data_IF_274798383737
#
_entry.id   IF_274798383737
#
_cell.length_a   1.000
_cell.length_b   1.000
_cell.length_c   1.000
_cell.angle_alpha   90.00
_cell.angle_beta   90.00
_cell.angle_gamma   90.00
#
_symmetry.space_group_name_H-M   'P 1'
#
loop_
_entity.id
_entity.type
_entity.pdbx_description
1 polymer ?
#
# COMPACT_ATOMS: atom_id res chain seq x y z
N UNK A 1 24.25 46.14 4.13
CA UNK A 1 24.37 47.19 5.52
C UNK A 1 23.30 46.78 6.32
N UNK A 2 24.08 46.32 7.64
CA UNK A 2 23.45 45.63 9.05
C UNK A 2 23.18 43.82 8.59
N UNK A 3 23.58 43.04 9.17
CA UNK A 3 24.18 42.17 10.65
C UNK A 3 23.46 41.88 11.58
N UNK A 4 24.12 40.18 11.59
CA UNK A 4 23.85 39.63 12.37
C UNK A 4 23.09 38.88 13.75
N UNK A 5 22.97 38.41 14.28
CA UNK A 5 23.04 37.07 14.77
C UNK A 5 22.31 35.86 14.81
N UNK A 6 23.67 34.84 14.92
CA UNK A 6 23.16 32.98 15.36
C UNK A 6 23.82 32.96 17.25
N UNK A 7 22.89 32.47 17.63
CA UNK A 7 23.25 31.97 19.00
C UNK A 7 23.43 30.62 18.77
N UNK A 8 24.62 29.67 19.19
CA UNK A 8 24.99 28.44 19.74
C UNK A 8 25.23 28.31 21.22
N UNK A 9 24.27 27.53 21.59
CA UNK A 9 24.83 27.03 23.15
C UNK A 9 24.97 25.55 23.04
N UNK A 10 26.11 25.02 24.08
CA UNK A 10 26.64 23.81 23.76
C UNK A 10 26.12 22.63 24.99
N UNK A 11 26.52 21.65 24.57
CA UNK A 11 26.21 20.45 25.78
C UNK A 11 27.27 20.45 27.24
N UNK A 12 26.83 19.87 28.02
CA UNK A 12 28.16 19.03 28.93
C UNK A 12 28.02 17.65 29.00
N UNK A 13 28.61 17.24 28.53
CA UNK A 13 28.98 15.33 28.75
C UNK A 13 28.98 15.15 30.60
N UNK A 14 28.01 14.02 31.47
CA UNK A 14 28.39 13.06 32.37
C UNK A 14 28.45 11.44 31.77
N UNK A 15 29.53 10.97 32.56
CA UNK A 15 29.62 10.04 32.49
C UNK A 15 28.71 8.84 33.53
N UNK A 16 28.95 7.52 33.33
CA UNK A 16 29.98 6.26 33.62
C UNK A 16 29.09 5.06 33.83
N UNK A 17 30.54 3.95 33.23
CA UNK A 17 30.04 2.86 33.47
C UNK A 17 30.00 2.42 34.94
N UNK A 18 29.55 1.27 35.29
CA UNK A 18 30.68 -0.26 35.59
C UNK A 18 29.63 -1.62 35.16
N UNK A 19 30.75 -2.51 34.48
CA UNK A 19 31.05 -3.95 34.49
C UNK A 19 30.52 -4.49 35.36
N UNK A 20 30.44 -6.07 35.35
CA UNK A 20 30.36 -7.33 35.53
C UNK A 20 29.26 -8.72 35.66
N UNK A 21 29.46 -9.35 35.38
CA UNK A 21 30.67 -10.95 35.44
C UNK A 21 30.08 -12.00 34.95
N UNK A 22 30.44 -13.03 34.65
CA UNK A 22 30.31 -14.51 34.39
C UNK A 22 29.05 -15.03 35.35
N UNK A 23 28.47 -16.15 34.43
CA UNK A 23 28.49 -17.45 35.20
C UNK A 23 27.81 -18.61 33.72
N UNK A 24 29.26 -19.63 33.69
CA UNK A 24 28.89 -20.87 33.48
C UNK A 24 27.82 -21.97 34.00
N UNK A 25 27.34 -22.64 33.65
CA UNK A 25 27.14 -24.29 33.75
C UNK A 25 26.87 -25.09 32.70
N UNK A 26 27.70 -26.19 32.88
CA UNK A 26 28.28 -27.58 32.34
C UNK A 26 26.98 -28.40 32.49
N UNK A 27 26.53 -29.18 31.70
CA UNK A 27 25.27 -30.82 32.31
C UNK A 27 26.00 -32.06 31.25
N UNK A 28 26.84 -32.59 31.45
CA UNK A 28 26.91 -33.38 30.48
C UNK A 28 26.11 -35.19 30.86
N UNK A 29 26.08 -36.34 29.92
CA UNK A 29 25.94 -37.70 29.90
C UNK A 29 24.84 -37.78 30.35
N UNK A 30 23.61 -38.82 29.60
CA UNK A 30 23.92 -40.11 28.76
C UNK A 30 22.62 -41.07 29.05
N UNK A 31 22.27 -41.67 28.01
CA UNK A 31 22.35 -43.03 27.25
C UNK A 31 21.44 -43.95 26.42
N UNK A 32 21.61 -43.99 24.95
CA UNK A 32 20.79 -45.32 23.91
C UNK A 32 20.90 -46.48 24.87
N UNK A 33 19.83 -47.73 24.90
CA UNK A 33 19.13 -47.68 23.70
C UNK A 33 18.28 -48.42 23.92
N UNK A 34 17.26 -49.32 22.93
CA UNK A 34 17.30 -50.40 21.46
C UNK A 34 16.39 -50.06 20.60
N UNK A 35 16.65 -50.18 19.25
CA UNK A 35 16.20 -51.14 18.21
C UNK A 35 15.30 -51.64 18.37
N UNK A 36 13.42 -51.08 17.97
CA UNK A 36 13.10 -52.03 17.24
C UNK A 36 12.24 -51.91 15.92
N UNK A 37 12.19 -53.00 15.20
CA UNK A 37 12.46 -53.11 14.00
C UNK A 37 10.85 -52.41 13.29
N UNK A 38 10.55 -51.38 12.59
CA UNK A 38 9.37 -51.07 12.15
C UNK A 38 9.71 -50.91 10.26
N UNK A 39 8.98 -52.11 9.52
CA UNK A 39 8.65 -51.58 8.51
C UNK A 39 8.63 -50.45 8.04
N UNK A 40 8.84 -49.69 7.28
CA UNK A 40 8.65 -48.66 6.09
C UNK A 40 7.82 -48.64 5.50
N UNK A 41 6.82 -48.24 6.21
CA UNK A 41 5.27 -48.20 4.87
C UNK A 41 5.72 -46.25 4.70
N UNK A 42 5.90 -46.18 3.45
CA UNK A 42 6.06 -44.99 3.10
C UNK A 42 4.51 -44.15 3.15
N UNK A 43 4.66 -43.91 4.41
CA UNK A 43 3.29 -42.71 4.80
C UNK A 43 3.65 -41.93 4.12
N UNK A 44 3.02 -40.95 3.19
CA UNK A 44 3.20 -40.11 2.41
C UNK A 44 2.40 -39.11 3.24
N UNK A 45 3.08 -37.96 4.24
CA UNK A 45 2.88 -37.72 4.76
C UNK A 45 1.80 -35.84 4.34
N UNK A 46 0.71 -35.97 4.35
CA UNK A 46 -0.05 -35.00 3.60
C UNK A 46 0.41 -33.75 3.30
N UNK A 47 0.78 -32.62 3.21
CA UNK A 47 1.43 -31.34 3.03
C UNK A 47 0.43 -30.46 3.75
N UNK A 48 0.51 -29.95 4.66
CA UNK A 48 -0.41 -29.12 5.45
C UNK A 48 0.02 -27.69 4.63
N UNK A 49 -1.11 -27.04 4.80
CA UNK A 49 -1.37 -25.77 3.72
C UNK A 49 -2.79 -24.85 3.87
N UNK A 50 -2.32 -23.71 4.11
CA UNK A 50 -3.05 -22.64 4.58
C UNK A 50 -3.66 -22.70 6.14
N UNK A 51 -2.46 -23.05 6.86
CA UNK A 51 -3.37 -23.10 8.23
C UNK A 51 -2.80 -21.49 8.95
N UNK A 52 -3.44 -21.03 10.18
CA UNK A 52 -3.08 -19.69 10.37
C UNK A 52 -2.71 -19.65 11.35
N UNK A 53 -1.47 -19.19 12.04
CA UNK A 53 -1.48 -19.30 13.00
C UNK A 53 0.69 -18.60 13.22
N UNK A 54 1.12 -18.80 14.07
CA UNK A 54 2.54 -17.90 14.35
C UNK A 54 3.87 -19.20 13.93
N UNK A 55 4.96 -18.84 13.69
CA UNK A 55 6.03 -19.88 13.91
C UNK A 55 6.51 -19.77 15.24
N UNK A 56 6.71 -21.43 15.57
CA UNK A 56 7.45 -21.76 16.85
C UNK A 56 9.52 -21.30 16.71
N UNK A 57 9.84 -20.32 15.91
CA UNK A 57 10.64 -20.05 15.70
C UNK A 57 12.15 -21.13 15.94
N UNK A 58 11.44 -22.55 15.27
CA UNK A 58 12.35 -23.45 15.69
C UNK A 58 12.08 -24.69 14.57
N UNK A 59 12.68 -24.51 13.20
CA UNK A 59 14.05 -23.73 13.19
C UNK A 59 13.21 -21.77 12.58
N UNK A 60 14.18 -20.94 12.91
CA UNK A 60 13.51 -19.62 12.50
C UNK A 60 14.03 -19.43 10.62
N UNK A 61 13.34 -18.42 10.59
CA UNK A 61 13.08 -18.39 8.88
C UNK A 61 14.52 -18.00 8.45
N UNK A 62 14.90 -18.43 7.73
CA UNK A 62 16.17 -18.86 6.98
C UNK A 62 15.95 -17.32 5.90
N UNK A 63 15.36 -16.67 6.05
CA UNK A 63 14.88 -15.82 4.75
C UNK A 63 13.48 -15.03 5.51
N UNK A 64 13.52 -14.21 5.49
CA UNK A 64 12.80 -12.76 5.36
C UNK A 64 12.73 -11.85 4.15
N UNK A 65 11.41 -11.77 3.50
CA UNK A 65 11.19 -10.54 2.03
C UNK A 65 10.71 -10.35 2.28
N UNK A 66 11.07 -8.85 2.90
CA UNK A 66 10.42 -7.82 3.05
C UNK A 66 9.83 -7.29 2.00
N UNK A 67 8.46 -7.70 1.01
CA UNK A 67 7.47 -7.82 -0.26
C UNK A 67 6.44 -7.73 -0.22
N UNK A 68 5.32 -7.33 -0.87
CA UNK A 68 4.37 -7.61 -0.63
C UNK A 68 3.57 -9.01 -1.63
N UNK A 69 4.33 -10.00 -1.50
CA UNK A 69 4.17 -11.77 -1.94
C UNK A 69 3.00 -11.99 -1.58
N UNK A 70 2.31 -12.82 -2.77
CA UNK A 70 1.16 -13.08 -2.89
C UNK A 70 1.27 -14.95 -2.45
N UNK A 71 0.60 -15.74 -2.04
CA UNK A 71 0.92 -17.62 -1.73
C UNK A 71 1.92 -17.48 -2.78
N UNK A 72 1.49 -17.41 -4.19
CA UNK A 72 1.99 -18.36 -5.23
C UNK A 72 4.01 -17.71 -5.34
N UNK A 73 3.72 -16.04 -5.21
CA UNK A 73 5.43 -15.41 -4.95
C UNK A 73 6.05 -16.14 -4.46
N UNK A 74 5.57 -16.41 -2.46
CA UNK A 74 6.15 -17.48 -2.07
C UNK A 74 6.63 -18.68 -2.44
N UNK A 75 5.37 -19.18 -3.07
CA UNK A 75 5.67 -20.45 -3.14
C UNK A 75 7.08 -20.48 -4.52
N UNK A 76 7.09 -19.93 -5.35
CA UNK A 76 8.19 -19.64 -6.71
C UNK A 76 9.40 -19.38 -5.56
N UNK A 77 9.33 -18.38 -4.90
CA UNK A 77 10.71 -18.15 -3.96
C UNK A 77 10.88 -19.28 -3.17
N UNK A 78 9.91 -19.87 -2.50
CA UNK A 78 10.34 -21.05 -1.93
C UNK A 78 10.85 -22.59 -2.60
N UNK A 79 10.67 -22.59 -3.92
CA UNK A 79 11.01 -23.39 -5.22
C UNK A 79 12.30 -22.83 -5.62
N UNK A 80 12.87 -21.30 -5.81
CA UNK A 80 13.78 -20.95 -6.02
C UNK A 80 14.92 -21.70 -5.14
N UNK A 81 14.72 -22.05 -3.72
CA UNK A 81 15.73 -22.63 -2.81
C UNK A 81 15.48 -24.15 -2.58
N UNK A 82 16.23 -25.03 -2.82
CA UNK A 82 16.80 -26.08 -2.26
C UNK A 82 16.47 -26.72 -0.63
N UNK A 83 17.02 -25.49 0.00
CA UNK A 83 16.85 -25.52 1.64
C UNK A 83 15.28 -25.61 2.11
N UNK A 84 14.53 -24.80 1.04
CA UNK A 84 12.43 -24.40 1.77
C UNK A 84 11.94 -25.96 1.73
N UNK A 85 11.66 -25.61 2.35
CA UNK A 85 10.43 -27.05 3.06
C UNK A 85 9.17 -26.58 3.50
N UNK A 86 8.89 -25.11 4.01
CA UNK A 86 7.68 -24.64 3.63
C UNK A 86 7.99 -23.31 4.09
N UNK A 87 6.93 -22.37 4.09
CA UNK A 87 6.49 -20.88 3.58
C UNK A 87 5.78 -20.44 4.41
N UNK A 88 5.49 -19.37 5.21
CA UNK A 88 4.48 -18.51 5.28
C UNK A 88 4.47 -17.09 4.44
N UNK A 89 3.15 -16.83 4.49
CA UNK A 89 2.68 -15.75 4.23
C UNK A 89 2.23 -14.85 5.03
N UNK A 90 2.62 -13.73 4.70
CA UNK A 90 1.95 -12.52 6.03
C UNK A 90 2.21 -11.22 5.03
N UNK A 91 1.17 -9.93 5.63
CA UNK A 91 1.12 -8.33 5.00
C UNK A 91 2.47 -8.20 5.19
N UNK A 92 3.49 -7.98 5.91
CA UNK A 92 4.93 -8.10 6.10
C UNK A 92 5.89 -9.51 4.84
N UNK A 93 5.22 -10.01 4.23
CA UNK A 93 6.21 -10.69 2.80
C UNK A 93 5.50 -12.16 3.51
N UNK A 94 7.08 -12.56 3.07
CA UNK A 94 7.11 -14.04 2.77
C UNK A 94 8.48 -14.47 4.13
N UNK A 95 8.26 -15.72 4.49
CA UNK A 95 9.25 -15.83 5.38
C UNK A 95 9.58 -17.13 4.81
N UNK A 96 10.74 -18.12 4.88
CA UNK A 96 10.87 -18.99 4.26
C UNK A 96 11.60 -20.11 5.39
N UNK A 97 11.43 -21.36 5.52
CA UNK A 97 11.74 -22.46 6.87
C UNK A 97 12.59 -23.60 5.60
N UNK A 98 13.11 -23.86 6.19
CA UNK A 98 14.36 -25.40 6.71
C UNK A 98 13.47 -26.37 7.36
N UNK A 99 12.14 -25.89 7.86
CA UNK A 99 11.44 -27.23 7.87
C UNK A 99 10.17 -27.13 7.68
N UNK A 100 8.96 -28.94 7.64
CA UNK A 100 7.83 -28.28 7.24
C UNK A 100 7.17 -27.51 8.19
N UNK A 101 5.65 -27.17 7.57
CA UNK A 101 4.89 -26.81 8.42
C UNK A 101 4.13 -27.67 9.79
N UNK A 102 4.76 -28.84 9.56
CA UNK A 102 4.50 -29.69 10.76
C UNK A 102 5.97 -29.43 11.75
N UNK A 103 5.78 -29.12 13.01
CA UNK A 103 6.84 -29.16 13.98
C UNK A 103 7.44 -27.79 14.20
N UNK A 104 6.98 -26.70 13.25
CA UNK A 104 7.65 -25.39 13.38
C UNK A 104 6.14 -24.20 12.80
N UNK A 105 5.02 -24.78 13.87
CA UNK A 105 3.58 -23.76 13.77
C UNK A 105 2.89 -23.93 15.08
N UNK A 106 2.63 -23.19 15.43
CA UNK A 106 1.72 -23.00 16.34
C UNK A 106 0.03 -22.29 16.01
N UNK A 107 -1.22 -22.74 16.21
CA UNK A 107 -2.67 -22.53 15.00
C UNK A 107 -2.95 -21.30 16.26
N UNK A 108 -3.56 -20.24 15.27
CA UNK A 108 -4.04 -18.98 16.41
C UNK A 108 -4.94 -18.58 15.24
N UNK A 109 -5.99 -18.39 15.09
CA UNK A 109 -6.84 -17.63 14.01
C UNK A 109 -6.70 -16.45 14.09
N UNK A 110 -6.60 -15.84 14.78
CA UNK A 110 -6.05 -14.03 15.09
C UNK A 110 -4.52 -13.57 14.34
N UNK A 111 -4.03 -14.84 14.08
CA UNK A 111 -2.96 -14.39 13.36
C UNK A 111 -2.60 -13.47 12.36
N UNK A 112 -2.15 -13.13 11.96
CA UNK A 112 -2.04 -12.38 9.71
C UNK A 112 -1.26 -13.55 8.67
N UNK A 113 -0.48 -14.64 9.69
CA UNK A 113 -0.12 -15.15 8.96
C UNK A 113 -0.82 -16.48 8.51
N UNK A 114 -0.15 -16.49 7.18
CA UNK A 114 -0.36 -18.55 6.96
C UNK A 114 0.52 -19.01 6.54
N UNK A 115 0.49 -20.50 6.88
CA UNK A 115 1.97 -21.30 6.84
C UNK A 115 1.08 -22.27 5.67
N UNK A 116 2.23 -22.82 4.42
CA UNK A 116 2.65 -24.07 3.30
C UNK A 116 3.46 -24.91 3.36
N UNK A 117 3.50 -26.04 3.12
CA UNK A 117 4.62 -26.54 2.92
C UNK A 117 4.77 -26.45 1.66
N UNK A 118 6.17 -26.79 1.27
CA UNK A 118 6.08 -26.44 -0.13
C UNK A 118 5.63 -27.47 -0.83
N UNK A 119 5.05 -28.63 -0.50
CA UNK A 119 3.94 -29.24 -1.74
C UNK A 119 2.42 -29.30 -1.95
N UNK A 120 2.53 -28.13 -0.93
CA UNK A 120 0.78 -27.84 -0.97
C UNK A 120 -0.16 -27.56 -2.37
N UNK A 121 1.21 -28.26 -3.41
CA UNK A 121 0.31 -28.02 -4.76
C UNK A 121 0.05 -26.07 -5.46
N UNK A 122 -0.04 -25.55 -5.91
CA UNK A 122 -0.81 -24.49 -6.71
C UNK A 122 -2.01 -25.11 -6.88
N UNK A 123 -2.54 -25.83 -5.79
CA UNK A 123 -4.08 -26.23 -6.76
C UNK A 123 -5.15 -24.59 -6.56
N UNK A 124 -5.04 -24.52 -8.13
CA UNK A 124 -5.69 -24.13 -8.64
C UNK A 124 -7.35 -24.83 -8.26
N UNK A 125 -8.21 -24.47 -7.41
CA UNK A 125 -9.60 -24.77 -8.08
C UNK A 125 -9.98 -26.04 -9.56
N UNK A 126 -9.97 -27.26 -8.83
CA UNK A 126 -10.52 -27.58 -10.04
C UNK A 126 -11.17 -28.93 -9.59
N UNK A 127 -12.78 -29.10 -9.54
CA UNK A 127 -13.47 -30.02 -10.36
C UNK A 127 -14.62 -29.95 -10.39
N UNK A 128 -15.43 -30.03 -11.50
CA UNK A 128 -16.68 -30.82 -11.69
C UNK A 128 -16.80 -31.30 -12.96
N UNK A 129 -16.56 -32.13 -13.60
CA UNK A 129 -16.91 -32.56 -15.18
C UNK A 129 -18.35 -33.36 -15.71
N UNK A 130 -18.24 -31.95 -16.65
CA UNK A 130 -20.05 -32.29 -17.54
C UNK A 130 -19.86 -31.30 -18.86
N UNK A 131 -19.44 -32.43 -19.87
CA UNK A 131 -20.18 -31.85 -20.99
C UNK A 131 -19.33 -30.80 -21.77
N UNK A 132 -18.79 -31.32 -23.07
CA UNK A 132 -18.40 -30.61 -23.76
C UNK A 132 -19.07 -29.39 -24.47
N UNK A 133 -18.79 -28.33 -24.23
CA UNK A 133 -19.25 -27.48 -25.19
C UNK A 133 -18.31 -26.22 -25.30
N UNK A 134 -17.27 -25.96 -26.46
CA UNK A 134 -16.39 -25.27 -26.82
C UNK A 134 -16.19 -23.39 -26.63
N UNK A 135 -16.38 -23.30 -26.10
CA UNK A 135 -16.19 -21.62 -26.28
C UNK A 135 -15.00 -21.22 -25.36
N UNK A 136 -13.89 -21.10 -25.77
CA UNK A 136 -12.80 -20.58 -25.13
C UNK A 136 -12.65 -19.36 -25.03
N UNK A 137 -13.23 -18.38 -24.27
CA UNK A 137 -13.48 -17.26 -23.81
C UNK A 137 -12.00 -17.01 -23.47
N UNK A 138 -10.67 -16.16 -23.68
CA UNK A 138 -10.01 -15.59 -23.31
C UNK A 138 -10.45 -14.44 -22.13
N UNK A 139 -10.26 -14.43 -20.80
CA UNK A 139 -10.76 -13.16 -19.81
C UNK A 139 -10.07 -11.96 -20.63
N UNK A 140 -11.04 -11.16 -20.50
CA UNK A 140 -10.36 -9.80 -20.81
C UNK A 140 -9.74 -9.10 -19.62
N UNK A 141 -8.26 -8.37 -20.12
CA UNK A 141 -7.77 -7.96 -18.90
C UNK A 141 -8.38 -6.78 -18.29
N UNK A 142 -8.56 -7.48 -17.58
CA UNK A 142 -9.81 -5.84 -16.01
C UNK A 142 -8.40 -5.20 -15.75
N UNK A 143 -8.51 -3.36 -15.78
CA UNK A 143 -8.21 -2.41 -15.24
C UNK A 143 -9.07 -2.12 -14.17
N UNK A 144 -8.17 -0.97 -13.17
CA UNK A 144 -9.23 -0.46 -12.25
C UNK A 144 -8.70 0.74 -13.03
N UNK A 145 -10.38 2.11 -12.67
CA UNK A 145 -10.30 3.05 -13.18
C UNK A 145 -10.85 3.93 -12.04
N UNK A 146 -10.99 4.75 -11.71
CA UNK A 146 -11.40 6.28 -10.45
C UNK A 146 -12.63 6.67 -11.30
N UNK A 147 -13.86 6.21 -10.95
CA UNK A 147 -15.10 6.86 -11.60
C UNK A 147 -15.67 7.83 -9.72
N UNK A 148 -16.14 9.44 -10.89
CA UNK A 148 -15.88 9.95 -10.20
C UNK A 148 -17.87 10.43 -10.34
N UNK A 149 -18.35 10.65 -8.95
CA UNK A 149 -19.62 10.84 -9.19
C UNK A 149 -19.71 12.26 -7.84
N UNK A 150 -20.90 13.11 -8.07
CA UNK A 150 -21.55 13.99 -7.31
C UNK A 150 -22.16 13.25 -5.70
N UNK A 151 -22.27 14.08 -5.02
CA UNK A 151 -22.62 13.90 -3.73
C UNK A 151 -24.60 13.10 -3.51
N UNK A 152 -24.77 13.48 -4.82
CA UNK A 152 -26.47 12.99 -4.78
C UNK A 152 -25.93 11.11 -5.14
N UNK A 153 -24.78 11.05 -6.16
CA UNK A 153 -24.56 9.38 -7.02
C UNK A 153 -24.72 9.46 -7.86
N UNK A 154 -25.16 10.54 -8.59
CA UNK A 154 -24.92 10.73 -10.20
C UNK A 154 -23.35 10.56 -10.38
N UNK A 155 -22.88 9.56 -11.50
CA UNK A 155 -21.97 9.91 -11.94
C UNK A 155 -21.63 10.54 -12.92
N UNK A 156 -20.35 11.49 -12.55
CA UNK A 156 -20.41 12.57 -13.34
C UNK A 156 -19.00 12.03 -14.54
N UNK A 157 -18.21 11.34 -14.35
CA UNK A 157 -17.38 10.05 -15.56
C UNK A 157 -15.82 10.01 -14.77
N UNK A 158 -14.36 9.67 -14.85
CA UNK A 158 -13.19 8.81 -14.93
C UNK A 158 -12.57 9.88 -14.37
N UNK A 159 -12.18 9.88 -13.57
CA UNK A 159 -9.91 10.59 -13.39
C UNK A 159 -9.71 10.47 -14.77
N UNK A 160 -8.98 11.54 -15.21
CA UNK A 160 -8.02 11.39 -16.19
C UNK A 160 -7.08 10.92 -16.77
N UNK A 161 -6.31 10.43 -17.40
CA UNK A 161 -5.15 9.82 -17.51
C UNK A 161 -3.43 10.91 -17.69
N UNK A 162 -4.91 12.16 -18.58
CA UNK A 162 -4.11 13.03 -18.85
C UNK A 162 -4.25 14.31 -18.27
N UNK A 163 -3.21 15.47 -18.06
CA UNK A 163 -2.72 16.37 -17.27
C UNK A 163 -2.84 17.62 -18.55
N UNK A 164 -3.61 18.67 -17.22
CA UNK A 164 -3.71 19.81 -17.93
C UNK A 164 -2.75 20.45 -18.53
N UNK A 165 -2.70 21.87 -18.53
CA UNK A 165 -1.39 22.66 -18.40
C UNK A 165 -0.80 22.85 -17.36
N UNK A 166 -0.98 22.75 -16.23
CA UNK A 166 -0.49 22.88 -14.82
C UNK A 166 -0.36 21.70 -14.50
N UNK A 167 -0.52 20.73 -14.83
CA UNK A 167 0.02 19.14 -14.54
C UNK A 167 -0.85 18.57 -13.41
N UNK A 168 -2.63 18.92 -13.63
CA UNK A 168 -3.31 18.47 -12.52
C UNK A 168 -4.25 17.74 -13.45
N UNK A 169 -4.88 16.85 -12.44
CA UNK A 169 -5.53 15.66 -13.20
C UNK A 169 -7.66 16.14 -13.14
N UNK A 170 -7.96 16.02 -14.09
CA UNK A 170 -9.56 16.59 -14.16
C UNK A 170 -10.42 15.02 -14.69
N UNK A 171 -12.00 15.50 -15.13
CA UNK A 171 -12.96 14.24 -15.06
C UNK A 171 -12.92 14.46 -16.61
N UNK A 172 -13.24 13.06 -17.01
CA UNK A 172 -13.28 12.84 -18.42
C UNK A 172 -14.84 12.07 -18.38
N UNK A 173 -15.46 11.98 -19.25
CA UNK A 173 -17.13 10.87 -19.99
C UNK A 173 -16.63 9.85 -20.00
N UNK A 174 -14.88 9.69 -21.51
CA UNK A 174 -14.84 8.18 -21.55
C UNK A 174 -13.99 7.54 -21.30
N UNK A 175 -14.36 6.36 -20.58
CA UNK A 175 -13.46 5.30 -19.73
C UNK A 175 -12.17 4.74 -20.25
N UNK A 176 -11.99 4.91 -22.06
CA UNK A 176 -10.96 4.81 -22.73
C UNK A 176 -9.67 5.55 -22.49
N UNK A 177 -10.34 6.90 -21.59
CA UNK A 177 -9.25 7.72 -21.36
C UNK A 177 -8.87 8.43 -20.16
N UNK A 178 -9.46 7.05 -19.36
CA UNK A 178 -9.39 6.96 -17.31
C UNK A 178 -7.75 6.67 -17.05
N UNK A 179 -7.58 7.22 -16.21
CA UNK A 179 -6.77 6.52 -15.31
C UNK A 179 -6.95 5.46 -14.87
N UNK A 180 -5.99 4.14 -15.05
CA UNK A 180 -5.87 3.16 -14.70
C UNK A 180 -4.73 3.30 -13.06
N UNK A 181 -5.52 2.63 -12.19
CA UNK A 181 -4.61 1.95 -11.43
C UNK A 181 -4.60 1.26 -10.60
N UNK A 182 -3.60 0.95 -9.75
CA UNK A 182 -3.29 0.05 -8.71
C UNK A 182 -3.65 0.78 -7.61
N UNK A 183 -4.56 -0.34 -6.70
CA UNK A 183 -4.02 0.17 -5.04
C UNK A 183 -3.52 -1.23 -4.35
N UNK A 184 -2.44 -0.59 -3.32
CA UNK A 184 -2.07 -1.33 -2.32
C UNK A 184 -2.24 -1.34 -0.98
N UNK A 185 -3.35 -2.15 -0.14
CA UNK A 185 -3.80 -1.59 0.97
C UNK A 185 -2.93 -2.16 2.41
N UNK A 186 -3.00 -1.63 3.41
CA UNK A 186 -2.42 -2.33 4.67
C UNK A 186 -3.63 -2.89 5.49
N UNK A 187 -3.43 -3.86 5.82
CA UNK A 187 -4.95 -4.87 6.55
C UNK A 187 -4.39 -4.20 8.03
N UNK A 188 -5.73 -3.94 8.60
CA UNK A 188 -5.66 -3.94 9.95
C UNK A 188 -6.16 -2.43 10.76
N UNK A 189 -6.33 -1.37 9.73
CA UNK A 189 -6.72 -0.38 10.12
C UNK A 189 -7.93 -0.36 9.95
N UNK A 190 -9.16 0.87 10.91
CA UNK A 190 -10.37 1.19 10.51
C UNK A 190 -10.86 1.68 9.29
N UNK A 191 -9.90 2.62 8.26
CA UNK A 191 -10.22 2.40 7.23
C UNK A 191 -8.25 1.96 6.17
N UNK A 192 -8.79 1.16 5.11
CA UNK A 192 -7.85 0.65 4.47
C UNK A 192 -6.63 1.86 3.93
N UNK A 193 -5.40 2.33 4.99
CA UNK A 193 -4.57 2.86 4.23
C UNK A 193 -3.84 2.34 2.94
N UNK A 194 -3.85 2.97 1.74
CA UNK A 194 -3.53 2.23 0.29
C UNK A 194 -2.29 3.31 -0.63
N UNK A 195 -1.64 2.85 -0.99
CA UNK A 195 -0.65 3.19 -1.89
C UNK A 195 -1.61 3.44 -3.25
N UNK A 196 -1.78 4.35 -4.10
CA UNK A 196 -2.18 4.40 -5.31
C UNK A 196 -1.28 4.37 -6.50
N UNK A 197 -1.11 3.85 -7.33
CA UNK A 197 -0.18 4.04 -8.42
C UNK A 197 -0.87 3.85 -9.68
N UNK A 198 -0.51 4.82 -10.52
CA UNK A 198 -0.92 5.26 -12.03
C UNK A 198 -0.72 4.47 -12.77
N UNK A 199 -0.84 3.74 -13.82
CA UNK A 199 -0.24 2.66 -14.53
C UNK A 199 -0.68 2.91 -16.28
N UNK A 200 -1.22 3.92 -16.65
CA UNK A 200 -1.29 4.49 -18.30
C UNK A 200 -1.37 6.43 -18.07
N UNK A 201 -0.36 7.21 -17.21
CA UNK A 201 -0.19 8.39 -16.99
C UNK A 201 0.40 8.58 -18.74
N UNK A 202 -0.50 9.72 -19.47
CA UNK A 202 -0.17 10.53 -20.25
C UNK A 202 1.11 11.06 -20.18
N UNK A 203 0.94 11.96 -19.94
CA UNK A 203 2.71 12.36 -19.43
C UNK A 203 3.21 11.92 -18.09
N UNK A 204 4.37 12.26 -17.57
CA UNK A 204 5.68 12.46 -16.24
C UNK A 204 5.08 11.01 -16.14
N UNK A 205 5.04 9.58 -16.94
CA UNK A 205 4.61 7.98 -16.91
C UNK A 205 5.97 7.87 -15.58
N UNK A 206 7.29 8.30 -15.09
CA UNK A 206 8.30 7.95 -14.24
C UNK A 206 7.35 8.60 -12.82
N UNK A 207 6.32 9.27 -12.64
CA UNK A 207 5.51 9.87 -11.10
C UNK A 207 4.81 8.77 -11.48
N UNK A 208 4.45 7.78 -10.95
CA UNK A 208 4.01 6.75 -10.44
C UNK A 208 2.81 6.98 -9.34
N UNK A 209 2.79 7.83 -8.60
CA UNK A 209 2.27 7.83 -7.41
C UNK A 209 0.92 8.49 -7.78
N UNK A 210 -0.14 8.52 -7.38
CA UNK A 210 -1.36 9.46 -7.49
C UNK A 210 -1.34 9.94 -5.64
N UNK A 211 -1.45 11.64 -6.25
CA UNK A 211 -0.96 12.63 -5.43
C UNK A 211 -1.62 13.91 -4.95
N UNK A 212 -1.53 14.00 -4.12
CA UNK A 212 -2.21 15.68 -3.57
C UNK A 212 -0.68 16.12 -3.32
N UNK A 213 -0.97 17.14 -4.53
CA UNK A 213 0.48 18.47 -4.54
C UNK A 213 -0.71 20.02 -3.77
N UNK A 214 0.26 20.11 -3.08
CA UNK A 214 -0.11 21.85 -2.91
C UNK A 214 -0.93 23.09 -3.65
N UNK A 215 -1.57 23.62 -3.87
CA UNK A 215 -2.46 24.74 -4.14
C UNK A 215 -1.48 25.68 -4.92
N UNK A 216 -1.14 26.20 -6.07
CA UNK A 216 -0.73 27.43 -6.06
C UNK A 216 -0.84 29.04 -5.34
N UNK A 217 -1.70 29.12 -5.17
CA UNK A 217 -2.77 29.80 -4.81
C UNK A 217 -2.84 30.10 -2.95
N UNK A 218 -2.40 28.87 -2.66
CA UNK A 218 -2.31 28.18 -1.05
C UNK A 218 -1.55 28.94 -0.63
N UNK A 219 -1.37 29.97 1.17
CA UNK A 219 -0.43 30.45 1.40
C UNK A 219 0.55 29.51 2.46
N UNK A 220 0.20 28.47 2.50
CA UNK A 220 0.86 27.41 3.21
C UNK A 220 0.29 26.16 2.73
N UNK A 221 0.68 25.32 3.44
CA UNK A 221 0.45 23.22 3.22
C UNK A 221 -0.69 23.55 3.99
N UNK A 222 -1.21 23.87 5.27
CA UNK A 222 -2.09 23.17 5.76
C UNK A 222 -3.57 23.89 5.58
N UNK A 223 -4.18 22.55 5.15
CA UNK A 223 -5.52 22.25 4.88
C UNK A 223 -6.61 22.39 6.52
N UNK A 224 -7.79 22.91 6.35
CA UNK A 224 -8.62 23.18 7.32
C UNK A 224 -9.61 24.18 7.08
N UNK A 225 -9.93 25.08 7.74
CA UNK A 225 -11.00 26.54 8.22
C UNK A 225 -10.21 27.69 6.98
N UNK A 226 -9.54 27.37 5.99
CA UNK A 226 -9.03 28.56 4.66
C UNK A 226 -9.14 27.73 3.37
N UNK A 227 -8.81 29.09 2.85
CA UNK A 227 -9.54 28.44 1.04
C UNK A 227 -7.52 27.79 0.15
N UNK A 228 -7.50 27.27 1.27
CA UNK A 228 -5.92 26.36 0.94
C UNK A 228 -6.59 25.29 0.27
N UNK A 229 -5.72 24.43 -0.81
CA UNK A 229 -6.55 23.68 -1.45
C UNK A 229 -4.81 22.53 -1.78
N UNK A 230 -5.21 21.33 -1.78
CA UNK A 230 -4.47 20.86 -3.20
C UNK A 230 -4.89 19.70 -3.93
N UNK A 231 -4.00 19.73 -5.03
CA UNK A 231 -4.88 19.23 -6.68
C UNK A 231 -4.15 18.25 -6.85
N UNK A 232 -5.07 17.28 -7.75
CA UNK A 232 -5.03 15.92 -7.92
C UNK A 232 -3.92 15.52 -8.67
N UNK A 233 -2.89 14.89 -8.55
CA UNK A 233 -1.60 14.98 -9.62
C UNK A 233 -0.99 14.04 -9.63
N UNK A 234 0.10 13.78 -9.98
CA UNK A 234 1.43 12.85 -9.58
C UNK A 234 2.93 13.23 -9.11
N UNK A 235 3.20 12.18 -8.29
CA UNK A 235 4.63 12.53 -7.92
C UNK A 235 5.69 11.35 -7.31
N UNK A 236 6.53 11.27 -7.04
CA UNK A 236 7.62 10.04 -6.22
C UNK A 236 6.58 10.26 -5.10
N UNK A 237 6.89 9.14 -4.37
CA UNK A 237 6.56 8.09 -2.96
C UNK A 237 6.68 9.45 -1.86
N UNK A 238 5.89 10.04 -1.12
CA UNK A 238 6.14 10.08 0.55
C UNK A 238 5.90 9.51 1.52
N UNK A 239 6.68 9.16 2.34
CA UNK A 239 6.33 8.23 3.51
C UNK A 239 4.57 8.50 4.28
N UNK A 240 4.25 7.31 4.50
CA UNK A 240 3.07 7.20 5.63
C UNK A 240 3.02 8.22 6.54
N UNK A 241 1.67 8.67 6.79
CA UNK A 241 1.78 9.85 8.02
C UNK A 241 2.90 10.77 7.84
N UNK A 242 3.65 11.29 6.75
CA UNK A 242 4.59 12.26 6.29
C UNK A 242 4.09 13.72 6.44
N UNK A 243 3.82 14.88 6.81
CA UNK A 243 3.48 15.45 6.61
C UNK A 243 4.20 16.21 5.17
N UNK A 244 3.68 17.38 4.63
CA UNK A 244 3.93 17.72 3.03
C UNK A 244 5.66 17.96 2.65
N UNK A 245 5.90 17.19 1.60
CA UNK A 245 7.18 17.12 1.02
C UNK A 245 7.40 18.02 0.72
N UNK A 246 8.82 18.84 0.97
CA UNK A 246 9.15 19.83 0.09
C UNK A 246 9.82 19.02 -0.94
N UNK A 247 10.60 19.81 -2.06
CA UNK A 247 11.28 18.96 -2.79
C UNK A 247 11.13 17.47 -3.45
N UNK A 248 10.01 16.88 -2.87
CA UNK A 248 9.71 16.12 -3.80
C UNK A 248 8.79 15.92 -5.26
N UNK A 249 9.75 15.15 -6.29
CA UNK A 249 9.11 15.24 -7.64
C UNK A 249 7.68 15.18 -7.91
N UNK A 250 6.88 16.29 -8.49
CA UNK A 250 5.53 16.04 -8.90
C UNK A 250 5.05 16.42 -10.40
N UNK A 251 3.75 16.45 -10.67
CA UNK A 251 3.40 16.63 -12.06
C UNK A 251 3.19 18.38 -12.38
N UNK A 252 2.46 18.85 -11.31
CA UNK A 252 2.63 20.59 -11.29
C UNK A 252 3.92 21.20 -11.51
N UNK A 253 5.07 20.90 -10.37
CA UNK A 253 6.33 21.53 -10.63
C UNK A 253 6.94 21.07 -11.53
N UNK A 254 6.57 19.74 -12.11
CA UNK A 254 7.42 19.76 -13.95
C UNK A 254 6.55 20.33 -14.95
N UNK A 255 5.07 20.68 -14.73
CA UNK A 255 4.35 21.43 -15.77
C UNK A 255 4.91 22.92 -15.71
N UNK A 256 5.05 23.95 -14.24
CA UNK A 256 5.19 25.11 -14.14
C UNK A 256 6.00 25.63 -13.78
N UNK A 257 7.18 24.57 -13.63
CA UNK A 257 8.38 25.24 -12.94
C UNK A 257 8.70 26.16 -11.44
N UNK A 258 6.97 25.46 -10.86
CA UNK A 258 7.04 26.41 -9.85
C UNK A 258 6.95 24.93 -8.35
N UNK A 259 7.93 24.62 -7.29
CA UNK A 259 8.23 23.37 -6.62
C UNK A 259 7.10 23.94 -5.26
N UNK A 260 6.25 23.13 -5.92
CA UNK A 260 5.06 22.95 -4.07
C UNK A 260 5.32 21.27 -3.64
N UNK A 261 4.60 21.48 -2.15
CA UNK A 261 4.95 20.22 -1.05
C UNK A 261 3.93 19.46 -1.63
N UNK A 262 3.66 18.16 -1.33
CA UNK A 262 3.33 17.17 -1.85
C UNK A 262 3.23 16.03 -0.86
N UNK A 263 2.03 15.20 -0.81
CA UNK A 263 1.88 14.04 -0.10
C UNK A 263 1.32 13.05 -1.34
N UNK A 264 1.91 12.05 -1.04
CA UNK A 264 1.20 10.78 -1.97
C UNK A 264 0.63 9.58 -1.16
N UNK A 265 1.12 8.99 0.21
CA UNK A 265 0.30 8.37 1.00
C UNK A 265 -0.90 9.00 2.11
N UNK A 266 -1.99 9.46 0.95
CA UNK A 266 -2.94 10.13 1.15
C UNK A 266 -3.87 9.37 1.05
N UNK A 267 -4.23 8.31 0.63
CA UNK A 267 -5.33 7.40 0.52
C UNK A 267 -5.82 6.57 1.63
N UNK A 268 -7.25 6.45 1.89
CA UNK A 268 -7.56 5.10 2.32
C UNK A 268 -8.83 4.72 1.49
N UNK A 269 -8.81 3.41 1.61
CA UNK A 269 -10.15 2.84 1.11
C UNK A 269 -11.20 2.52 1.86
N UNK A 270 -12.72 2.73 1.54
CA UNK A 270 -13.61 1.90 2.77
C UNK A 270 -13.91 0.78 1.53
N UNK A 271 -14.03 -0.42 2.66
CA UNK A 271 -13.83 -1.73 1.87
C UNK A 271 -15.38 -2.25 1.57
N UNK A 272 -16.24 -1.61 1.49
CA UNK A 272 -17.81 -2.08 1.25
C UNK A 272 -18.25 -1.39 0.20
N UNK A 273 -17.49 -0.59 0.07
CA UNK A 273 -18.22 0.95 -1.32
C UNK A 273 -17.08 1.15 -2.13
N UNK A 274 -16.05 0.43 -1.76
CA UNK A 274 -14.99 0.64 -2.98
C UNK A 274 -14.10 2.46 -3.19
N UNK A 275 -14.65 3.29 -1.91
CA UNK A 275 -14.59 4.51 -2.19
C UNK A 275 -13.10 4.79 -1.99
N UNK A 276 -12.66 5.73 -2.88
CA UNK A 276 -11.22 6.20 -2.35
C UNK A 276 -11.41 7.52 -1.64
N UNK A 277 -10.64 7.54 -0.72
CA UNK A 277 -11.15 8.49 0.50
C UNK A 277 -9.71 9.52 0.69
N UNK A 278 -9.56 10.75 0.42
CA UNK A 278 -8.07 11.17 0.76
C UNK A 278 -8.44 11.41 1.99
N UNK A 279 -6.91 11.86 2.29
CA UNK A 279 -6.29 12.74 3.94
C UNK A 279 -5.11 13.49 3.77
N UNK A 280 -5.20 14.27 4.36
CA UNK A 280 -4.22 15.74 3.77
C UNK A 280 -3.51 15.59 5.66
N UNK A 281 -1.82 15.38 5.30
CA UNK A 281 -1.44 15.71 7.11
C UNK A 281 -0.73 17.21 7.26
N UNK A 282 -1.41 18.00 7.56
CA UNK A 282 -0.74 19.34 7.95
C UNK A 282 0.37 19.04 8.51
N UNK A 283 1.36 20.43 8.50
CA UNK A 283 2.65 20.37 9.16
C UNK A 283 2.52 20.78 10.59
N UNK A 284 1.88 20.71 11.06
CA UNK A 284 1.12 20.41 12.85
C UNK A 284 0.91 19.46 12.93
N UNK A 285 1.00 18.20 12.21
CA UNK A 285 0.47 16.82 12.03
C UNK A 285 -0.97 16.74 12.49
N UNK A 286 -1.87 17.51 12.31
CA UNK A 286 -3.65 17.85 12.35
C UNK A 286 -3.53 16.92 11.35
N UNK A 287 -4.70 16.67 11.40
CA UNK A 287 -5.66 15.66 10.19
C UNK A 287 -6.93 16.28 10.01
N UNK A 288 -7.05 17.49 9.29
CA UNK A 288 -8.28 18.27 8.74
C UNK A 288 -9.44 17.33 7.96
N UNK A 289 -10.86 17.21 8.49
CA UNK A 289 -11.67 16.83 7.29
C UNK A 289 -11.62 17.85 6.56
N UNK A 290 -11.61 17.35 4.83
CA UNK A 290 -11.25 17.41 3.80
C UNK A 290 -12.31 17.19 3.05
N UNK A 291 -12.69 17.65 1.96
CA UNK A 291 -13.78 17.43 1.25
C UNK A 291 -13.11 17.49 -0.54
N UNK A 292 -13.21 16.37 -1.85
CA UNK A 292 -13.12 16.10 -2.76
C UNK A 292 -13.74 17.08 -3.49
N UNK A 293 -13.41 18.09 -4.38
CA UNK A 293 -14.10 18.96 -5.58
C UNK A 293 -13.75 18.88 -6.77
N UNK A 294 -14.81 19.41 -7.85
CA UNK A 294 -14.04 19.40 -8.70
C UNK A 294 -14.38 21.04 -9.29
N UNK A 295 -13.57 21.74 -9.73
CA UNK A 295 -13.30 23.17 -9.66
C UNK A 295 -12.78 23.86 -11.34
N UNK A 296 -13.57 24.01 -12.47
CA UNK A 296 -12.73 24.61 -13.72
C UNK A 296 -11.86 24.18 -14.73
N UNK A 297 -12.95 22.60 -14.33
CA UNK A 297 -12.08 21.24 -14.97
C UNK A 297 -11.08 20.44 -14.64
N UNK A 298 -10.32 20.84 -13.17
CA UNK A 298 -9.36 20.02 -12.26
C UNK A 298 -10.09 19.63 -11.19
N UNK A 299 -9.55 18.47 -10.27
CA UNK A 299 -9.73 17.53 -9.08
C UNK A 299 -9.11 18.43 -8.38
N UNK A 300 -9.51 18.73 -7.06
CA UNK A 300 -8.62 19.13 -5.64
C UNK A 300 -9.23 18.66 -4.52
N UNK A 301 -8.24 18.87 -3.66
CA UNK A 301 -8.99 18.84 -2.13
C UNK A 301 -8.84 20.37 -1.44
N UNK A 302 -9.72 20.40 -0.37
CA UNK A 302 -9.91 21.62 0.71
C UNK A 302 -10.52 21.38 1.96
N UNK A 303 -10.16 21.98 2.89
CA UNK A 303 -11.08 21.67 4.00
C UNK A 303 -12.31 22.95 4.49
N UNK A 304 -12.59 23.47 3.26
CA UNK A 304 -13.53 24.33 3.41
C UNK A 304 -13.57 24.66 2.43
N UNK A 305 -14.82 24.38 1.27
CA UNK A 305 -15.52 24.34 0.22
C UNK A 305 -16.16 25.72 -0.10
N UNK A 306 -16.75 26.10 1.22
CA UNK A 306 -17.04 28.02 1.65
C UNK A 306 -15.92 28.84 1.20
N UNK A 307 -14.59 28.51 1.96
CA UNK A 307 -13.50 29.61 2.13
C UNK A 307 -12.95 29.55 0.40
N UNK A 308 -12.88 28.36 -0.23
CA UNK A 308 -12.84 28.19 -1.41
C UNK A 308 -13.18 28.93 -2.56
N UNK A 309 -14.53 28.44 -2.45
CA UNK A 309 -16.13 29.74 -3.45
C UNK A 309 -15.66 30.92 -3.10
N UNK A 310 -15.28 31.39 -1.78
CA UNK A 310 -16.18 32.49 -1.80
C UNK A 310 -14.40 33.63 -1.95
N UNK A 311 -13.02 32.69 -1.97
CA UNK A 311 -12.11 33.49 -2.27
C UNK A 311 -11.66 33.58 -4.04
N UNK A 312 -12.44 32.46 -4.96
CA UNK A 312 -12.14 32.88 -5.98
C UNK A 312 -12.92 33.09 -6.61
N UNK A 313 -13.88 33.57 -6.19
CA UNK A 313 -15.48 33.00 -6.69
C UNK A 313 -15.63 32.39 -8.04
N UNK A 314 -15.81 30.73 -7.29
CA UNK A 314 -15.77 30.16 -8.21
C UNK A 314 -17.02 29.05 -8.34
N UNK A 315 -17.42 28.27 -8.97
CA UNK A 315 -18.51 27.14 -8.49
C UNK A 315 -17.70 26.20 -8.45
N UNK A 316 -18.10 25.29 -7.19
CA UNK A 316 -17.47 24.25 -6.27
C UNK A 316 -18.21 23.04 -6.23
N UNK A 317 -18.32 22.12 -6.88
CA UNK A 317 -19.24 20.59 -7.09
C UNK A 317 -18.03 19.52 -5.89
N UNK A 318 -18.67 19.19 -5.07
CA UNK A 318 -17.95 18.19 -4.13
C UNK A 318 -18.30 17.01 -5.06
N UNK A 319 -17.66 16.42 -4.90
CA UNK A 319 -17.72 15.09 -5.93
C UNK A 319 -16.94 13.95 -4.72
N UNK A 320 -17.09 12.57 -5.39
CA UNK A 320 -16.88 10.98 -4.42
C UNK A 320 -15.74 10.56 -5.21
N UNK A 321 -15.13 10.02 -4.86
CA UNK A 321 -14.20 9.08 -5.97
C UNK A 321 -14.52 7.77 -5.92
N UNK A 322 -14.55 6.49 -6.46
CA UNK A 322 -14.78 5.15 -6.54
C UNK A 322 -13.47 4.24 -7.44
N UNK A 323 -13.39 2.64 -6.83
CA UNK A 323 -12.52 2.19 -7.72
C UNK A 323 -13.70 1.68 -8.68
N UNK A 324 -13.45 1.16 -9.95
CA UNK A 324 -14.18 0.65 -10.75
C UNK A 324 -13.28 -0.21 -11.32
N UNK A 325 -13.91 -1.27 -11.80
CA UNK A 325 -13.33 -2.55 -12.87
C UNK A 325 -13.87 -2.90 -14.06
N UNK A 326 -12.85 -2.14 -15.06
CA UNK A 326 -13.62 -1.67 -16.64
C UNK A 326 -12.28 -3.20 -17.28
N UNK A 327 -13.15 -3.50 -18.28
CA UNK A 327 -13.14 -4.97 -18.88
C UNK A 327 -12.26 -3.90 -20.26
N UNK A 328 -11.81 -4.23 -20.76
CA UNK A 328 -10.91 -3.67 -21.88
C UNK A 328 -11.07 -4.76 -23.13
N UNK A 329 -12.32 -4.12 -24.33
CA UNK A 329 -12.64 -5.08 -24.83
C UNK A 329 -11.76 -4.99 -26.40
#
# INVERSE_FOLDING_TARGET
MHFLTALAVALPLVSSLPADSSTSSTGSLQLNPPLSSLQTRVFVEEPLCGLVGHDLHNPDSFLTKSFRCVVGDCADLCDSKPECKSYAVSSLGCALYAARVEGNFEENEDSHTTFYDKNCGATSSTSATGVIETSSSTPLPTVTVIRIEDTNGNQLGYMGNDFNLYGERGIIADITAALHVKASYRSGASSLQADVTSDNSAKYADLLALALINGFSSTDSNLGNSYNYAVLGASDKTAPGATPQFNVDNSFTRAINIVEDVESAVWSIHPSTMELLPHWVNTDESLPPIYTCYVQDFLLVTGSVSSLRDAFGVTVTEVRMFFEEHHVV
#
